data_IF_054159015135
#
_entry.id   IF_054159015135
#
_cell.length_a   1.000
_cell.length_b   1.000
_cell.length_c   1.000
_cell.angle_alpha   90.00
_cell.angle_beta   90.00
_cell.angle_gamma   90.00
#
_symmetry.space_group_name_H-M   'P 1'
#
loop_
_entity.id
_entity.type
_entity.pdbx_description
1 polymer ?
#
# COMPACT_ATOMS: atom_id res chain seq x y z
N UNK A 1 -15.57 -23.50 -63.87
CA UNK A 1 -14.65 -24.07 -63.26
C UNK A 1 -14.36 -22.92 -62.26
N UNK A 2 -14.87 -22.16 -61.15
CA UNK A 2 -14.05 -20.84 -60.36
C UNK A 2 -14.51 -21.40 -59.07
N UNK A 3 -12.65 -21.08 -59.23
CA UNK A 3 -12.58 -21.68 -57.94
C UNK A 3 -12.62 -20.38 -56.37
N UNK A 4 -13.68 -20.24 -55.49
CA UNK A 4 -13.61 -19.32 -54.61
C UNK A 4 -12.31 -19.67 -53.70
N UNK A 5 -11.39 -18.43 -54.04
CA UNK A 5 -10.62 -18.32 -52.67
C UNK A 5 -11.34 -17.70 -51.50
N UNK A 6 -11.25 -18.73 -51.02
CA UNK A 6 -11.97 -18.00 -49.28
C UNK A 6 -10.48 -17.35 -48.67
N UNK A 7 -10.64 -16.15 -48.85
CA UNK A 7 -9.97 -14.82 -48.29
C UNK A 7 -9.79 -15.78 -46.40
N UNK A 8 -8.80 -16.36 -45.93
CA UNK A 8 -8.68 -16.66 -44.88
C UNK A 8 -8.46 -15.53 -44.23
N UNK A 9 -9.49 -14.36 -43.45
CA UNK A 9 -9.59 -13.36 -42.59
C UNK A 9 -8.61 -13.93 -41.07
N UNK A 10 -7.62 -13.74 -41.08
CA UNK A 10 -6.77 -13.91 -39.83
C UNK A 10 -7.07 -12.94 -38.76
N UNK A 11 -7.28 -13.35 -37.51
CA UNK A 11 -8.27 -12.91 -36.77
C UNK A 11 -7.00 -11.44 -36.17
N UNK A 12 -7.53 -10.48 -35.61
CA UNK A 12 -6.59 -9.25 -35.49
C UNK A 12 -6.16 -9.44 -34.26
N UNK A 13 -4.67 -9.62 -34.30
CA UNK A 13 -4.17 -9.81 -32.84
C UNK A 13 -4.15 -8.72 -31.79
N UNK A 14 -5.42 -9.11 -30.91
CA UNK A 14 -5.75 -8.32 -29.85
C UNK A 14 -4.46 -7.42 -29.59
N UNK A 15 -4.17 -6.08 -29.47
CA UNK A 15 -3.08 -4.94 -29.05
C UNK A 15 -3.31 -5.07 -27.57
N UNK A 16 -2.39 -5.89 -27.18
CA UNK A 16 -1.97 -5.93 -25.60
C UNK A 16 -1.90 -4.48 -25.12
N UNK A 17 -2.18 -3.75 -24.18
CA UNK A 17 -1.72 -2.82 -23.92
C UNK A 17 -0.97 -2.37 -22.98
N UNK A 18 0.06 -1.44 -22.30
CA UNK A 18 0.95 -1.56 -21.19
C UNK A 18 0.13 -1.59 -20.20
N UNK A 19 -1.21 -0.98 -19.80
CA UNK A 19 -1.64 -1.25 -18.60
C UNK A 19 -2.50 -2.41 -18.32
N UNK A 20 -2.63 -3.43 -19.72
CA UNK A 20 -2.75 -4.93 -19.36
C UNK A 20 -2.35 -5.68 -18.45
N UNK A 21 -0.89 -5.00 -19.31
CA UNK A 21 0.55 -6.02 -18.89
C UNK A 21 0.77 -5.64 -17.15
N UNK A 22 0.55 -4.40 -16.84
CA UNK A 22 0.69 -3.97 -15.70
C UNK A 22 -0.51 -4.78 -14.79
N UNK A 23 -1.29 -4.81 -15.17
CA UNK A 23 -2.95 -5.60 -14.44
C UNK A 23 -2.20 -7.14 -14.15
N UNK A 24 -2.15 -7.33 -15.48
CA UNK A 24 -1.64 -9.43 -15.20
C UNK A 24 -0.29 -9.06 -14.34
N UNK A 25 0.54 -7.99 -14.44
CA UNK A 25 1.72 -8.00 -13.74
C UNK A 25 1.62 -8.70 -11.81
N UNK A 26 0.50 -7.48 -11.49
CA UNK A 26 -0.09 -7.17 -10.21
C UNK A 26 -0.22 -8.61 -9.91
N UNK A 27 -1.79 -9.16 -10.80
CA UNK A 27 -2.45 -10.32 -10.40
C UNK A 27 -1.16 -11.57 -9.88
N UNK A 28 0.27 -11.77 -11.20
CA UNK A 28 1.02 -12.62 -10.88
C UNK A 28 1.49 -12.36 -9.61
N UNK A 29 2.06 -11.23 -9.47
CA UNK A 29 2.92 -10.61 -7.85
C UNK A 29 1.53 -11.04 -6.68
N UNK A 30 0.38 -11.16 -6.69
CA UNK A 30 -0.77 -11.38 -5.57
C UNK A 30 -0.96 -13.13 -5.56
N UNK A 31 -0.50 -14.09 -6.91
CA UNK A 31 -0.29 -15.35 -6.53
C UNK A 31 0.94 -15.92 -6.34
N UNK A 32 1.68 -15.39 -6.67
CA UNK A 32 2.82 -16.11 -6.28
C UNK A 32 4.68 -15.32 -6.06
N UNK A 33 4.11 -14.05 -5.62
CA UNK A 33 5.18 -12.81 -4.37
C UNK A 33 5.94 -13.14 -5.89
N UNK A 34 7.06 -12.38 -5.11
CA UNK A 34 8.42 -11.30 -6.31
C UNK A 34 8.96 -12.53 -7.00
N UNK A 35 9.32 -13.97 -6.53
CA UNK A 35 9.99 -14.86 -7.51
C UNK A 35 9.02 -15.37 -8.81
N UNK A 36 7.67 -15.13 -9.11
CA UNK A 36 6.67 -15.50 -9.82
C UNK A 36 6.76 -14.05 -10.86
N UNK A 37 7.39 -13.02 -11.00
CA UNK A 37 7.36 -12.07 -11.88
C UNK A 37 8.15 -11.89 -12.45
N UNK A 38 8.09 -12.79 -14.07
CA UNK A 38 9.05 -12.95 -15.10
C UNK A 38 7.72 -12.57 -16.60
N UNK A 39 8.10 -12.59 -17.53
CA UNK A 39 7.88 -12.02 -18.96
C UNK A 39 6.71 -13.30 -19.10
N UNK A 40 7.23 -14.87 -18.93
CA UNK A 40 6.19 -16.31 -19.32
C UNK A 40 5.08 -15.79 -18.27
N UNK A 41 5.50 -15.68 -17.22
CA UNK A 41 4.24 -15.71 -16.26
C UNK A 41 3.44 -14.36 -16.27
N UNK A 42 3.64 -13.47 -16.81
CA UNK A 42 2.72 -12.42 -17.21
C UNK A 42 2.40 -12.76 -18.32
N UNK A 43 2.84 -13.32 -19.89
CA UNK A 43 2.58 -13.54 -20.87
C UNK A 43 0.99 -14.49 -20.49
N UNK A 44 1.58 -15.55 -19.62
CA UNK A 44 0.32 -16.64 -19.09
C UNK A 44 -0.41 -16.41 -18.84
N UNK A 45 -0.88 -15.26 -17.80
CA UNK A 45 -2.24 -14.47 -17.71
C UNK A 45 -2.41 -13.67 -18.33
N UNK A 46 -1.77 -13.16 -19.42
CA UNK A 46 -3.02 -12.74 -20.23
C UNK A 46 -2.99 -13.45 -21.33
N UNK A 47 -2.98 -15.02 -21.68
CA UNK A 47 -2.95 -15.50 -22.61
C UNK A 47 -2.32 -15.45 -24.14
N UNK A 48 -1.24 -15.07 -23.76
CA UNK A 48 -0.26 -14.31 -25.26
C UNK A 48 0.89 -15.09 -25.23
N UNK A 49 1.40 -14.38 -26.06
CA UNK A 49 3.20 -14.91 -26.19
C UNK A 49 3.73 -13.62 -24.99
N UNK A 50 5.36 -13.62 -24.69
CA UNK A 50 5.72 -12.36 -24.24
C UNK A 50 6.07 -11.40 -25.20
N UNK A 51 5.50 -11.45 -26.68
CA UNK A 51 6.02 -10.58 -27.51
C UNK A 51 5.67 -9.07 -27.29
N UNK A 52 4.47 -8.96 -26.43
CA UNK A 52 3.84 -7.81 -25.92
C UNK A 52 4.40 -7.11 -25.29
N UNK A 53 5.03 -8.20 -24.26
CA UNK A 53 5.70 -7.42 -22.57
C UNK A 53 7.21 -6.76 -23.72
N UNK A 54 7.76 -7.25 -24.54
CA UNK A 54 8.85 -6.53 -24.99
C UNK A 54 8.88 -5.53 -25.91
N UNK A 55 7.35 -5.51 -26.65
CA UNK A 55 6.94 -4.21 -27.47
C UNK A 55 7.01 -3.14 -26.04
N UNK A 56 6.41 -3.10 -25.02
CA UNK A 56 6.10 -2.23 -24.08
C UNK A 56 7.07 -1.85 -23.14
N UNK A 57 7.70 -2.49 -22.62
CA UNK A 57 8.72 -2.61 -21.64
C UNK A 57 10.02 -3.17 -22.60
N UNK A 58 11.44 -1.92 -22.22
CA UNK A 58 12.56 -2.40 -22.43
C UNK A 58 12.93 -3.80 -22.57
N UNK A 59 12.72 -4.18 -20.98
CA UNK A 59 13.41 -5.27 -20.35
C UNK A 59 12.70 -5.38 -19.18
N UNK A 60 13.15 -6.48 -18.56
CA UNK A 60 12.42 -6.97 -16.93
C UNK A 60 12.14 -6.05 -15.57
N UNK A 61 13.36 -5.16 -16.21
CA UNK A 61 13.57 -4.18 -14.67
C UNK A 61 13.01 -2.99 -14.86
N UNK A 62 12.48 -2.27 -16.37
CA UNK A 62 11.54 -1.58 -16.35
C UNK A 62 10.06 -1.93 -15.80
N UNK A 63 9.92 -3.17 -16.34
CA UNK A 63 8.59 -3.57 -15.89
C UNK A 63 8.24 -3.52 -14.27
N UNK A 64 9.08 -4.02 -13.84
CA UNK A 64 9.21 -4.04 -12.24
C UNK A 64 9.17 -2.86 -11.55
N UNK A 65 10.15 -2.03 -12.40
CA UNK A 65 9.78 -0.48 -11.96
C UNK A 65 8.38 0.37 -11.77
N UNK A 66 7.67 0.07 -13.15
CA UNK A 66 6.07 0.21 -13.33
C UNK A 66 5.50 -0.44 -12.44
N UNK A 67 5.85 -1.60 -12.16
CA UNK A 67 5.05 -2.31 -10.92
C UNK A 67 5.00 -1.91 -9.72
N UNK A 68 6.01 -1.33 -9.61
CA UNK A 68 6.38 -0.93 -8.13
C UNK A 68 5.15 0.85 -8.01
N UNK A 69 5.40 1.42 -9.19
CA UNK A 69 4.58 2.09 -9.05
C UNK A 69 3.50 2.11 -9.37
N UNK A 70 2.69 1.19 -9.87
CA UNK A 70 1.06 0.57 -9.40
C UNK A 70 0.61 -0.11 -7.98
N UNK A 71 2.01 -0.36 -7.38
CA UNK A 71 1.86 -0.99 -6.09
C UNK A 71 2.32 -0.04 -5.07
N UNK A 72 2.53 1.14 -5.39
CA UNK A 72 2.46 2.11 -4.34
C UNK A 72 1.08 3.05 -4.92
N UNK A 73 0.71 2.74 -5.96
CA UNK A 73 -0.93 3.55 -6.15
C UNK A 73 -1.95 2.92 -5.60
N UNK A 74 -1.67 1.47 -5.52
CA UNK A 74 -2.68 0.75 -5.02
C UNK A 74 -2.92 0.81 -3.73
N UNK A 75 -1.37 0.57 -2.65
CA UNK A 75 -1.06 1.07 -1.35
C UNK A 75 -1.85 2.20 -0.93
N UNK A 76 -1.18 3.42 -1.74
CA UNK A 76 -1.83 4.84 -1.08
C UNK A 76 -3.36 4.80 -1.79
N UNK A 77 -3.93 4.11 -2.32
CA UNK A 77 -5.83 4.22 -2.38
C UNK A 77 -5.98 3.56 -1.32
N UNK A 78 -5.46 2.32 -0.94
CA UNK A 78 -6.20 1.36 0.08
C UNK A 78 -6.36 2.39 1.58
N UNK A 79 -4.56 3.10 1.89
CA UNK A 79 -4.73 3.61 2.75
C UNK A 79 -6.13 5.34 2.98
N UNK A 80 -6.12 5.59 1.70
CA UNK A 80 -7.22 7.04 0.97
C UNK A 80 -8.22 6.42 1.56
N UNK A 81 -9.01 5.00 0.82
CA UNK A 81 -10.13 4.37 1.60
C UNK A 81 -10.29 3.56 3.18
N UNK A 82 -9.21 3.53 3.88
CA UNK A 82 -9.35 3.95 5.32
C UNK A 82 -9.50 4.82 5.83
N UNK A 83 -8.94 6.12 5.29
CA UNK A 83 -9.18 7.43 5.99
C UNK A 83 -10.73 7.76 5.36
N UNK A 84 -11.17 7.66 4.12
CA UNK A 84 -12.95 7.87 4.12
C UNK A 84 -13.43 6.92 5.05
N UNK A 85 -13.37 5.71 5.23
CA UNK A 85 -14.00 4.71 6.25
C UNK A 85 -14.12 4.99 7.90
N UNK A 86 -13.30 6.09 8.15
CA UNK A 86 -13.01 6.16 9.84
C UNK A 86 -13.08 7.67 10.02
N UNK A 87 -13.38 8.31 8.81
CA UNK A 87 -14.05 9.79 9.10
C UNK A 87 -15.32 10.01 10.57
N UNK A 88 -14.70 11.18 10.93
CA UNK A 88 -15.71 11.22 12.50
C UNK A 88 -15.30 10.16 13.54
N UNK A 89 -15.43 9.10 13.33
CA UNK A 89 -14.75 8.10 14.22
C UNK A 89 -13.38 7.97 14.88
N UNK A 90 -12.62 8.04 13.82
CA UNK A 90 -11.10 8.12 14.24
C UNK A 90 -10.36 9.39 13.94
N UNK A 91 -9.34 9.12 14.82
CA UNK A 91 -7.68 10.72 14.20
C UNK A 91 -7.71 10.03 12.68
N UNK A 92 -7.39 11.03 12.14
CA UNK A 92 -7.27 10.95 10.44
C UNK A 92 -5.57 10.12 10.86
N UNK A 93 -4.73 10.90 11.27
CA UNK A 93 -3.51 10.26 11.82
C UNK A 93 -3.70 8.56 12.12
N UNK A 94 -4.63 8.21 13.20
CA UNK A 94 -4.85 6.65 13.30
C UNK A 94 -5.18 5.95 12.29
N UNK A 95 -6.13 6.64 11.47
CA UNK A 95 -6.75 5.76 9.85
C UNK A 95 -5.56 5.62 8.80
N UNK A 96 -4.45 6.41 8.45
CA UNK A 96 -3.20 6.33 8.33
C UNK A 96 -2.93 5.11 8.75
N UNK A 97 -2.31 4.65 9.82
CA UNK A 97 -1.79 3.82 10.43
C UNK A 97 -2.80 2.06 10.43
N UNK A 98 -4.04 2.41 10.72
CA UNK A 98 -4.71 1.40 10.53
C UNK A 98 -4.96 0.85 9.20
N UNK A 99 -5.08 1.82 7.63
CA UNK A 99 -5.26 1.65 6.81
C UNK A 99 -3.71 0.62 6.57
N UNK A 100 -2.65 1.39 7.14
CA UNK A 100 -1.47 0.58 6.73
C UNK A 100 -1.30 -1.06 7.08
N UNK A 101 -1.66 -1.56 8.04
CA UNK A 101 -1.96 -2.68 8.66
C UNK A 101 -2.34 -3.46 7.58
N UNK A 102 -3.89 -2.90 8.08
CA UNK A 102 -5.07 -3.22 7.20
C UNK A 102 -4.59 -3.93 5.57
N UNK A 103 -4.08 -2.92 5.23
CA UNK A 103 -2.86 -3.71 3.45
C UNK A 103 -2.15 -4.40 3.52
N UNK A 104 -1.60 -4.73 4.59
CA UNK A 104 -0.46 -5.17 5.11
C UNK A 104 -1.30 -6.74 5.06
N UNK A 105 -2.04 -6.84 5.52
CA UNK A 105 -2.79 -8.12 6.21
C UNK A 105 -4.01 -9.03 4.99
N UNK A 106 -4.46 -7.87 4.00
CA UNK A 106 -4.88 -8.10 2.86
C UNK A 106 -4.02 -8.29 1.41
N UNK A 107 -3.20 -7.29 1.10
CA UNK A 107 -2.24 -7.41 0.11
C UNK A 107 -0.88 -8.00 0.46
N UNK A 108 -0.45 -9.08 1.15
CA UNK A 108 0.47 -9.56 1.48
C UNK A 108 1.37 -9.75 0.61
N UNK A 109 1.19 -10.16 -0.78
CA UNK A 109 2.56 -10.09 -1.44
C UNK A 109 2.82 -8.61 -1.86
N UNK A 110 1.46 -7.95 -2.32
CA UNK A 110 2.15 -6.41 -2.24
C UNK A 110 2.89 -5.76 -1.18
N UNK A 111 2.46 -5.71 -0.02
CA UNK A 111 3.27 -5.04 0.81
C UNK A 111 4.70 -5.90 1.15
N UNK A 112 5.32 -7.39 0.76
CA UNK A 112 6.33 -7.84 0.79
C UNK A 112 7.05 -7.10 -0.39
N UNK A 113 6.08 -6.93 -1.28
CA UNK A 113 7.31 -6.09 -2.38
C UNK A 113 7.79 -4.75 -2.49
N UNK A 114 6.91 -4.34 -1.89
CA UNK A 114 6.66 -3.21 -1.42
C UNK A 114 7.98 -2.59 -0.05
N UNK A 115 7.82 -3.75 0.92
CA UNK A 115 8.48 -3.04 2.01
C UNK A 115 9.80 -4.46 2.62
N UNK A 116 9.41 -5.16 2.28
CA UNK A 116 10.57 -6.71 3.02
C UNK A 116 11.47 -7.44 1.90
N UNK A 117 10.39 -7.87 0.44
CA UNK A 117 11.36 -7.84 -0.42
C UNK A 117 12.40 -7.21 -1.95
N UNK A 118 11.65 -5.96 -1.96
CA UNK A 118 12.23 -4.87 -2.66
C UNK A 118 13.69 -3.84 -2.52
N UNK A 119 14.38 -3.38 -3.81
CA UNK A 119 15.23 -2.89 -2.99
C UNK A 119 15.11 -1.29 -2.98
N UNK A 120 13.61 -1.04 -2.97
CA UNK A 120 12.90 0.22 -3.26
C UNK A 120 12.20 1.00 -1.93
N UNK A 121 11.62 0.39 -0.90
CA UNK A 121 11.38 1.75 -0.10
C UNK A 121 11.47 0.92 1.39
N UNK A 122 12.42 1.92 1.84
CA UNK A 122 12.77 1.67 2.65
C UNK A 122 11.34 2.85 3.80
N UNK A 123 11.30 2.39 5.03
CA UNK A 123 10.15 3.11 5.60
C UNK A 123 10.08 4.32 5.60
N UNK A 124 11.24 5.32 5.01
CA UNK A 124 11.41 6.97 5.07
C UNK A 124 11.57 7.17 4.04
N UNK A 125 11.28 6.80 2.87
CA UNK A 125 11.99 7.54 1.24
C UNK A 125 11.25 7.57 0.71
N UNK A 126 10.15 7.07 0.22
CA UNK A 126 8.79 7.07 -0.86
C UNK A 126 7.88 6.93 -0.23
N UNK A 127 7.45 6.87 0.98
CA UNK A 127 5.99 7.47 1.52
C UNK A 127 5.37 8.48 1.07
N UNK A 128 4.64 8.55 -0.36
CA UNK A 128 4.23 9.37 -1.08
C UNK A 128 2.88 10.16 0.28
N UNK A 129 2.18 9.51 1.20
CA UNK A 129 1.67 9.65 2.41
C UNK A 129 2.47 10.42 3.26
N UNK A 130 3.66 10.54 3.64
CA UNK A 130 4.53 10.92 4.62
C UNK A 130 4.81 12.75 5.07
N UNK A 131 4.63 13.65 4.24
CA UNK A 131 4.01 14.92 4.19
C UNK A 131 3.15 14.82 4.61
N UNK A 132 1.73 14.33 3.95
CA UNK A 132 0.57 14.68 4.70
C UNK A 132 0.32 14.07 5.77
N UNK A 133 1.24 13.22 6.48
CA UNK A 133 0.86 12.58 7.85
C UNK A 133 1.61 13.23 8.33
N UNK A 134 2.52 13.93 8.32
CA UNK A 134 3.25 14.25 9.11
C UNK A 134 2.55 16.13 9.66
N UNK A 135 2.01 17.08 8.32
CA UNK A 135 1.32 17.68 8.37
C UNK A 135 -0.41 17.65 9.32
N UNK A 136 -0.77 16.27 9.00
CA UNK A 136 -1.63 15.69 10.19
C UNK A 136 -1.44 16.06 11.31
N UNK A 137 -0.19 15.22 11.88
CA UNK A 137 0.65 15.68 13.24
C UNK A 137 0.28 17.07 13.79
N UNK A 138 0.66 17.86 12.46
CA UNK A 138 0.55 19.06 13.10
C UNK A 138 -0.62 20.06 12.74
N UNK A 139 -2.17 19.51 12.26
CA UNK A 139 -2.89 20.20 12.80
C UNK A 139 -3.86 19.44 13.41
N UNK A 140 -3.64 18.02 13.78
CA UNK A 140 -4.43 17.58 14.70
C UNK A 140 -4.04 17.59 16.14
N UNK A 141 -3.02 17.83 16.67
CA UNK A 141 -2.44 17.25 17.56
C UNK A 141 -1.56 19.12 18.61
N UNK A 142 -1.22 19.80 17.16
CA UNK A 142 -0.76 21.05 17.34
C UNK A 142 0.98 21.27 17.86
N UNK A 143 1.36 19.93 17.00
CA UNK A 143 2.96 19.71 17.98
C UNK A 143 3.66 20.50 16.95
N UNK A 144 4.97 21.28 16.97
CA UNK A 144 6.13 21.27 16.11
C UNK A 144 6.31 20.47 14.98
N UNK A 145 6.86 20.93 13.70
CA UNK A 145 7.23 19.51 13.19
C UNK A 145 7.83 18.94 12.94
N UNK A 146 9.30 19.22 14.03
CA UNK A 146 10.33 18.23 14.28
C UNK A 146 9.61 17.55 15.48
N UNK A 147 8.73 17.66 16.83
CA UNK A 147 7.72 16.73 17.08
C UNK A 147 7.30 16.00 16.90
N UNK A 148 5.98 16.58 15.71
CA UNK A 148 5.50 15.42 14.64
C UNK A 148 6.94 14.46 14.12
N UNK A 149 7.43 15.03 13.45
CA UNK A 149 8.46 13.83 12.79
C UNK A 149 9.07 12.69 14.08
N UNK A 150 9.69 13.11 15.11
CA UNK A 150 10.24 12.27 15.86
C UNK A 150 8.76 11.54 16.70
N UNK A 151 7.82 12.13 16.59
CA UNK A 151 6.05 10.83 16.99
C UNK A 151 6.04 10.11 15.69
N UNK A 152 5.96 10.50 15.06
CA UNK A 152 5.78 10.02 13.80
C UNK A 152 6.47 8.33 13.71
N UNK A 153 8.43 8.89 13.79
CA UNK A 153 8.58 8.17 13.53
C UNK A 153 9.12 7.00 14.89
N UNK A 154 8.61 7.32 15.88
CA UNK A 154 8.32 5.80 16.95
C UNK A 154 7.14 5.44 16.34
N UNK A 155 5.77 5.68 16.28
CA UNK A 155 4.70 5.57 15.93
C UNK A 155 4.64 4.63 14.77
N UNK A 156 5.86 4.80 14.01
CA UNK A 156 6.07 3.99 12.36
C UNK A 156 6.57 2.85 13.20
N UNK A 157 7.82 2.28 14.13
CA UNK A 157 8.28 0.96 14.41
C UNK A 157 7.33 0.24 15.06
N UNK A 158 6.31 0.83 15.58
CA UNK A 158 4.85 0.17 16.51
C UNK A 158 4.50 -0.68 15.39
N UNK A 159 3.71 0.33 14.04
CA UNK A 159 2.55 -0.07 13.20
C UNK A 159 3.17 -0.72 12.26
N UNK A 160 4.90 -0.84 11.88
CA UNK A 160 5.65 -1.52 11.21
C UNK A 160 5.77 -3.08 11.48
N UNK A 161 6.00 -3.50 12.73
CA UNK A 161 5.62 -4.05 14.22
C UNK A 161 4.34 -5.10 13.57
N UNK A 162 3.16 -4.42 13.93
CA UNK A 162 1.75 -5.09 13.80
C UNK A 162 1.65 -5.35 12.46
N UNK A 163 2.30 -4.66 11.40
CA UNK A 163 1.98 -4.87 9.85
C UNK A 163 2.65 -6.52 9.41
N UNK A 164 3.85 -6.02 10.35
CA UNK A 164 4.77 -7.60 9.82
C UNK A 164 4.18 -8.33 10.19
N UNK A 165 3.69 -8.79 11.54
CA UNK A 165 3.22 -9.70 12.08
C UNK A 165 1.66 -10.22 11.56
N UNK A 166 1.16 -9.11 10.85
CA UNK A 166 -0.55 -9.03 9.98
C UNK A 166 0.01 -10.09 9.15
N UNK A 167 0.78 -9.38 8.17
CA UNK A 167 1.23 -10.14 6.74
C UNK A 167 1.93 -11.43 6.94
N UNK A 168 2.39 -11.78 8.04
CA UNK A 168 2.90 -13.00 8.52
C UNK A 168 1.91 -14.49 9.03
N UNK A 169 0.85 -13.64 8.93
CA UNK A 169 -0.11 -14.55 10.08
C UNK A 169 -0.14 -14.78 11.66
N UNK A 170 1.26 -14.02 12.03
CA UNK A 170 1.23 -14.33 13.62
C UNK A 170 0.19 -13.73 14.83
N UNK A 171 -0.49 -12.32 13.58
CA UNK A 171 -1.38 -12.05 14.51
C UNK A 171 -2.35 -11.73 13.64
N UNK A 172 -3.39 -11.39 14.35
CA UNK A 172 -5.16 -11.55 13.55
C UNK A 172 -5.84 -10.50 14.70
N UNK A 173 -5.85 -9.41 14.11
CA UNK A 173 -5.96 -8.23 14.95
C UNK A 173 -7.78 -7.59 14.50
N UNK A 174 -9.56 -8.45 14.94
CA UNK A 174 -10.45 -7.52 14.11
C UNK A 174 -9.94 -5.62 14.51
N UNK A 175 -10.47 -4.91 13.42
CA UNK A 175 -10.82 -3.45 13.75
C UNK A 175 -10.70 -2.91 14.63
N UNK A 176 -11.22 -3.53 16.01
CA UNK A 176 -11.69 -2.62 17.33
C UNK A 176 -10.51 -2.91 17.84
N UNK A 177 -9.62 -4.58 18.18
CA UNK A 177 -8.73 -4.53 18.64
C UNK A 177 -7.32 -3.97 17.88
N UNK A 178 -6.90 -3.43 16.61
CA UNK A 178 -6.20 -2.75 15.90
C UNK A 178 -6.12 -1.57 16.77
N UNK A 179 -7.38 -0.58 17.00
CA UNK A 179 -7.90 0.66 17.26
C UNK A 179 -7.57 0.31 18.97
N UNK A 180 -7.74 -0.17 19.23
CA UNK A 180 -7.39 -0.31 20.70
C UNK A 180 -5.74 -0.29 21.14
N UNK A 181 -4.90 -0.87 20.09
CA UNK A 181 -3.76 -1.20 19.61
C UNK A 181 -3.01 0.36 19.81
N UNK A 182 -3.39 0.91 18.41
CA UNK A 182 -3.56 2.10 18.51
C UNK A 182 -3.48 3.18 19.58
N UNK A 183 -4.67 3.16 20.15
CA UNK A 183 -4.77 4.21 20.94
C UNK A 183 -3.97 4.06 22.40
N UNK A 184 -3.49 2.62 22.84
CA UNK A 184 -2.33 2.02 23.75
C UNK A 184 -1.07 2.93 23.25
N UNK A 185 -0.60 2.97 22.20
CA UNK A 185 0.45 3.15 21.71
C UNK A 185 0.95 5.10 22.28
N UNK A 186 -0.77 5.52 21.50
CA UNK A 186 -0.62 7.05 22.05
C UNK A 186 -0.77 7.27 22.99
N UNK A 187 -0.92 7.04 23.57
CA UNK A 187 -1.23 7.34 25.07
C UNK A 187 0.40 7.47 25.53
N UNK A 188 1.11 6.03 25.48
CA UNK A 188 2.56 5.93 25.84
C UNK A 188 3.51 7.59 25.64
N UNK A 189 2.77 7.56 24.27
CA UNK A 189 3.79 8.73 23.56
C UNK A 189 3.60 10.00 23.79
N UNK A 190 2.14 10.18 24.02
CA UNK A 190 1.99 11.59 24.75
C UNK A 190 2.66 11.92 25.92
N UNK A 191 3.00 10.69 26.84
CA UNK A 191 3.65 10.96 27.95
C UNK A 191 5.11 11.29 27.90
N UNK A 192 5.59 11.27 26.47
CA UNK A 192 6.79 11.15 26.44
C UNK A 192 6.88 12.60 25.52
N UNK A 193 6.18 12.82 24.56
CA UNK A 193 6.54 14.09 23.98
C UNK A 193 5.36 15.32 24.28
N UNK A 194 4.58 15.37 25.49
CA UNK A 194 3.83 16.12 26.01
C UNK A 194 2.74 16.00 25.26
N UNK A 195 1.41 16.86 25.84
CA UNK A 195 0.16 16.51 25.66
C UNK A 195 -0.19 17.65 24.80
N UNK A 196 -1.09 17.04 23.45
CA UNK A 196 -1.20 17.77 22.31
C UNK A 196 -1.50 18.88 23.00
N UNK A 197 -1.23 20.09 21.82
CA UNK A 197 -2.10 21.48 22.25
C UNK A 197 -3.11 21.69 22.16
N UNK A 198 -3.77 20.93 20.71
CA UNK A 198 -5.03 20.58 20.21
C UNK A 198 -5.30 19.21 20.70
N UNK A 199 -6.31 19.07 21.03
CA UNK A 199 -7.10 17.43 21.49
C UNK A 199 -8.09 17.45 20.43
N UNK A 200 -8.04 16.16 19.60
CA UNK A 200 -9.55 16.21 18.44
C UNK A 200 -10.24 15.93 19.39
N UNK A 201 -11.44 16.44 18.38
CA UNK A 201 -12.76 16.35 19.64
C UNK A 201 -13.16 14.27 19.58
N UNK A 202 -12.41 13.64 18.54
CA UNK A 202 -12.39 12.05 19.03
C UNK A 202 -11.60 11.29 20.00
N UNK A 203 -10.74 12.46 20.92
CA UNK A 203 -9.91 12.04 22.02
C UNK A 203 -10.72 12.28 22.99
N UNK A 204 -11.88 13.49 22.86
CA UNK A 204 -12.26 13.92 23.98
C UNK A 204 -13.58 12.17 24.40
N UNK A 205 -13.91 12.68 22.74
CA UNK A 205 -15.14 11.50 22.74
C UNK A 205 -14.29 10.03 23.58
N UNK A 206 -13.61 9.21 22.75
CA UNK A 206 -12.74 8.46 23.02
C UNK A 206 -12.65 8.59 24.65
N UNK A 207 -12.65 9.43 26.01
CA UNK A 207 -11.85 9.46 26.81
C UNK A 207 -10.30 9.49 27.03
N UNK A 208 -9.57 9.97 25.87
CA UNK A 208 -8.56 10.17 25.92
C UNK A 208 -8.19 11.36 26.80
N UNK A 209 -8.74 12.19 27.59
CA UNK A 209 -8.57 13.20 28.27
C UNK A 209 -7.52 12.31 29.52
N UNK A 210 -6.57 13.01 30.10
CA UNK A 210 -5.06 12.30 31.05
C UNK A 210 -5.89 13.39 32.23
#
# INVERSE_FOLDING_TARGET
>A
MQLFMEAMTVPAVKKVSREAILDAAVEVLRDGGFSAINARSVARKLGCSTQPIYLSFQNMAELKAALTERAIALHTQHVRDSLKAHEGNDSRYSSYGMGFVQFAAEEKQLFRWLYLEGEQLGPYQNDVLFAEVIQTIVDEFGYSEETARRFHQDMLYFTYGLAILANTDHLHLSETELREAFRREFRALISLYGKPVKLPEFAVKAGLVL
#
